data_IF_214023266081
#
_entry.id   IF_214023266081
#
_cell.length_a   1.000
_cell.length_b   1.000
_cell.length_c   1.000
_cell.angle_alpha   90.00
_cell.angle_beta   90.00
_cell.angle_gamma   90.00
#
_symmetry.space_group_name_H-M   'P 1'
#
loop_
_entity.id
_entity.type
_entity.pdbx_description
1 polymer ?
#
# COMPACT_ATOMS: atom_id res chain seq x y z
N UNK A 1 -38.50 2.87 -14.52
CA UNK A 1 -37.15 3.94 -14.15
C UNK A 1 -36.12 3.54 -13.39
N UNK A 2 -36.65 2.29 -12.93
CA UNK A 2 -35.00 2.32 -11.51
C UNK A 2 -34.60 0.78 -12.47
N UNK A 3 -35.67 0.10 -13.02
CA UNK A 3 -35.14 -1.35 -14.00
C UNK A 3 -34.29 -0.57 -14.55
N UNK A 4 -33.93 0.42 -15.56
CA UNK A 4 -33.31 0.61 -16.89
C UNK A 4 -32.30 1.32 -15.87
N UNK A 5 -31.69 1.92 -14.99
CA UNK A 5 -30.81 2.11 -14.08
C UNK A 5 -30.02 1.00 -13.43
N UNK A 6 -30.57 -0.19 -12.70
CA UNK A 6 -29.68 -1.29 -12.23
C UNK A 6 -29.31 -1.77 -13.73
N UNK A 7 -29.96 -2.07 -14.75
CA UNK A 7 -29.48 -2.64 -16.13
C UNK A 7 -28.64 -2.26 -16.71
N UNK A 8 -28.41 -0.27 -16.83
CA UNK A 8 -27.12 0.36 -16.92
C UNK A 8 -25.86 0.38 -16.02
N UNK A 9 -26.47 0.12 -14.63
CA UNK A 9 -25.38 -0.09 -13.47
C UNK A 9 -25.01 -1.55 -13.88
N UNK A 10 -25.43 -2.83 -13.94
CA UNK A 10 -25.21 -4.16 -14.79
C UNK A 10 -24.34 -4.15 -15.96
N UNK A 11 -24.10 -3.30 -16.98
CA UNK A 11 -23.69 -3.21 -18.14
C UNK A 11 -22.53 -2.34 -18.07
N UNK A 12 -21.83 -2.16 -17.19
CA UNK A 12 -20.91 -1.17 -16.75
C UNK A 12 -19.80 -2.20 -15.76
N UNK A 13 -20.24 -3.30 -15.51
CA UNK A 13 -19.47 -4.10 -14.29
C UNK A 13 -18.06 -4.92 -14.94
N UNK A 14 -18.68 -5.34 -16.14
CA UNK A 14 -17.61 -6.44 -16.99
C UNK A 14 -15.97 -6.20 -17.16
N UNK A 15 -15.10 -6.52 -16.23
CA UNK A 15 -13.79 -6.75 -16.46
C UNK A 15 -13.35 -7.49 -17.12
N UNK A 16 -12.66 -7.30 -18.65
CA UNK A 16 -12.23 -8.62 -19.19
C UNK A 16 -11.06 -8.58 -18.94
N UNK A 17 -9.94 -9.61 -19.22
CA UNK A 17 -9.10 -10.42 -18.92
C UNK A 17 -7.91 -9.15 -19.47
N UNK A 18 -7.95 -8.74 -20.35
CA UNK A 18 -7.02 -7.28 -20.30
C UNK A 18 -6.78 -6.26 -19.33
N UNK A 19 -8.56 -5.96 -19.41
CA UNK A 19 -8.11 -4.76 -18.47
C UNK A 19 -8.28 -4.98 -16.86
N UNK A 20 -8.22 -6.46 -16.86
CA UNK A 20 -7.84 -6.92 -15.31
C UNK A 20 -6.23 -7.12 -15.66
N UNK A 21 -5.70 -7.73 -16.45
CA UNK A 21 -4.14 -7.31 -16.56
C UNK A 21 -3.14 -5.77 -16.35
N UNK A 22 -4.02 -5.45 -17.21
CA UNK A 22 -3.63 -3.78 -17.21
C UNK A 22 -3.77 -3.04 -15.85
N UNK A 23 -4.82 -3.55 -14.99
CA UNK A 23 -4.67 -2.76 -13.53
C UNK A 23 -4.17 -3.59 -12.98
N UNK A 24 -3.25 -5.05 -13.04
CA UNK A 24 -2.39 -5.55 -12.31
C UNK A 24 -1.67 -5.32 -12.39
N UNK A 25 -0.96 -4.76 -13.55
CA UNK A 25 0.36 -4.14 -13.88
C UNK A 25 0.56 -2.63 -13.01
N UNK A 26 -0.59 -2.04 -13.65
CA UNK A 26 -0.33 -0.62 -12.81
C UNK A 26 -0.36 -0.21 -10.98
N UNK A 27 -1.04 -1.48 -10.48
CA UNK A 27 -1.24 -1.94 -9.32
C UNK A 27 0.17 -2.64 -8.47
N UNK A 28 0.66 -3.63 -9.55
CA UNK A 28 2.16 -3.86 -9.15
C UNK A 28 3.44 -2.85 -9.31
N UNK A 29 3.36 -1.60 -10.21
CA UNK A 29 3.98 -0.58 -10.29
C UNK A 29 4.30 0.44 -9.31
N UNK A 30 2.60 0.69 -8.74
CA UNK A 30 2.39 1.59 -7.86
C UNK A 30 2.22 1.22 -6.63
N UNK A 31 2.43 0.17 -6.33
CA UNK A 31 1.59 -0.19 -5.55
C UNK A 31 3.46 -0.22 -4.09
N UNK A 32 4.21 -0.08 -4.44
CA UNK A 32 5.66 -0.51 -3.95
C UNK A 32 7.01 0.84 -4.14
N UNK A 33 6.08 1.50 -5.37
CA UNK A 33 6.87 2.71 -5.69
C UNK A 33 6.15 4.04 -4.91
N UNK A 34 6.77 5.62 -5.07
CA UNK A 34 6.13 6.10 -3.76
C UNK A 34 5.57 6.85 -5.05
N UNK A 35 4.84 6.54 -5.61
CA UNK A 35 4.07 7.28 -6.61
C UNK A 35 2.69 7.22 -6.77
N UNK A 36 1.87 6.13 -5.68
CA UNK A 36 0.67 6.06 -5.04
C UNK A 36 -0.04 5.31 -6.51
N UNK A 37 -0.33 4.17 -5.67
CA UNK A 37 -1.22 3.24 -6.15
C UNK A 37 -2.96 3.63 -6.96
N UNK A 38 -3.36 3.83 -5.32
CA UNK A 38 -4.56 4.23 -5.37
C UNK A 38 -5.59 5.31 -6.77
N UNK A 39 -3.93 6.42 -6.17
CA UNK A 39 -4.13 7.24 -7.67
C UNK A 39 -4.37 7.28 -8.68
N UNK A 40 -3.12 6.12 -9.11
CA UNK A 40 -2.73 5.72 -10.89
C UNK A 40 -4.47 4.58 -11.09
N UNK A 41 -4.90 3.66 -10.47
CA UNK A 41 -5.77 2.83 -10.68
C UNK A 41 -7.05 3.47 -10.74
N UNK A 42 -7.04 4.37 -9.67
CA UNK A 42 -8.41 5.91 -9.89
C UNK A 42 -8.46 6.49 -11.69
N UNK A 43 -7.18 6.81 -11.60
CA UNK A 43 -7.05 7.90 -12.70
C UNK A 43 -7.27 6.78 -14.17
N UNK A 44 -6.66 5.63 -14.59
CA UNK A 44 -6.76 4.30 -15.33
C UNK A 44 -8.28 3.78 -14.77
N UNK A 45 -9.09 3.64 -14.16
CA UNK A 45 -10.39 3.52 -13.97
C UNK A 45 -11.11 4.03 -14.75
N UNK A 46 -10.89 5.65 -14.40
CA UNK A 46 -11.61 6.73 -15.02
C UNK A 46 -11.15 6.87 -16.25
N UNK A 47 -10.38 6.64 -16.98
CA UNK A 47 -9.92 7.21 -18.58
C UNK A 47 -10.84 6.04 -19.14
N UNK A 48 -10.84 4.51 -18.58
CA UNK A 48 -11.23 3.03 -19.20
C UNK A 48 -12.88 3.04 -19.02
N UNK A 49 -13.09 4.29 -18.63
CA UNK A 49 -14.67 4.22 -18.18
C UNK A 49 -15.22 2.65 -17.37
N UNK A 50 -14.08 2.14 -16.10
CA UNK A 50 -14.52 0.83 -16.06
C UNK A 50 -15.04 1.88 -14.14
N UNK A 51 -16.54 0.62 -13.88
CA UNK A 51 -16.91 0.56 -12.40
C UNK A 51 -16.71 -0.52 -11.78
N UNK A 52 -14.93 -0.38 -11.18
CA UNK A 52 -14.64 -1.86 -10.56
C UNK A 52 -14.66 -1.69 -9.22
N UNK A 53 -15.17 -3.14 -8.73
CA UNK A 53 -15.93 -3.07 -7.50
C UNK A 53 -14.69 -2.96 -6.55
N UNK A 54 -14.60 -2.80 -5.16
CA UNK A 54 -13.49 -2.10 -4.06
C UNK A 54 -12.96 -3.81 -3.83
N UNK A 55 -13.88 -4.74 -3.78
CA UNK A 55 -13.28 -5.90 -3.69
C UNK A 55 -12.41 -6.23 -4.79
N UNK A 56 -12.26 -5.90 -5.95
CA UNK A 56 -11.41 -6.40 -7.35
C UNK A 56 -9.88 -5.77 -6.88
N UNK A 57 -10.02 -4.58 -6.26
CA UNK A 57 -8.63 -3.74 -6.19
C UNK A 57 -8.10 -4.14 -4.88
N UNK A 58 -9.36 -4.69 -3.79
CA UNK A 58 -8.50 -5.29 -2.58
C UNK A 58 -7.66 -6.87 -2.90
N UNK A 59 -8.12 -7.27 -4.22
CA UNK A 59 -7.43 -8.75 -4.85
C UNK A 59 -6.14 -8.25 -5.43
N UNK A 60 -6.11 -7.60 -6.26
CA UNK A 60 -4.61 -6.69 -6.49
C UNK A 60 -3.70 -6.10 -5.67
N UNK A 61 -3.98 -5.66 -4.79
CA UNK A 61 -3.41 -6.09 -3.34
C UNK A 61 -2.81 -6.73 -2.53
N UNK A 62 -3.77 -7.77 -2.73
CA UNK A 62 -3.02 -9.16 -2.25
C UNK A 62 -2.39 -9.93 -3.19
N UNK A 63 -2.48 -9.54 -4.51
CA UNK A 63 -1.18 -9.92 -5.64
C UNK A 63 0.02 -9.15 -5.07
N UNK A 64 0.44 -7.94 -5.13
CA UNK A 64 1.21 -7.06 -4.52
C UNK A 64 1.57 -7.29 -2.92
N UNK A 65 0.53 -7.86 -1.96
CA UNK A 65 1.21 -8.51 -1.13
C UNK A 65 1.84 -9.81 -1.25
N UNK A 66 1.26 -10.29 -1.64
CA UNK A 66 1.99 -12.11 -1.79
C UNK A 66 3.42 -12.45 -2.68
N UNK A 67 3.62 -11.17 -3.41
CA UNK A 67 5.20 -10.18 -3.84
C UNK A 67 6.21 -10.10 -2.55
N UNK A 68 5.74 -8.97 -1.79
CA UNK A 68 6.05 -8.54 -0.85
C UNK A 68 6.40 -9.60 0.06
N UNK A 69 5.87 -10.77 0.35
CA UNK A 69 5.96 -12.00 1.34
C UNK A 69 7.21 -13.10 0.58
N UNK A 70 6.89 -12.48 -0.74
CA UNK A 70 7.94 -13.40 -1.54
C UNK A 70 9.24 -13.46 -1.17
N UNK A 71 9.50 -11.51 -1.29
CA UNK A 71 10.65 -11.03 -1.14
C UNK A 71 11.36 -11.06 0.14
N UNK A 72 10.29 -11.02 1.52
CA UNK A 72 10.46 -10.16 2.88
C UNK A 72 10.45 -12.01 3.73
N UNK A 73 10.64 -13.21 2.83
CA UNK A 73 9.96 -14.56 3.40
C UNK A 73 11.04 -14.55 5.17
N UNK A 74 11.98 -14.59 5.11
CA UNK A 74 12.84 -14.65 5.99
C UNK A 74 13.01 -13.53 6.83
N UNK A 75 12.70 -12.90 6.84
CA UNK A 75 12.08 -11.78 7.81
C UNK A 75 10.65 -11.65 8.48
N UNK A 76 9.89 -12.24 7.70
CA UNK A 76 8.77 -12.03 8.10
C UNK A 76 8.58 -14.18 9.08
N UNK A 77 9.15 -14.76 8.72
CA UNK A 77 9.57 -15.97 9.51
C UNK A 77 10.40 -15.62 11.00
N UNK A 78 11.42 -14.44 10.94
CA UNK A 78 11.81 -14.69 12.27
C UNK A 78 10.77 -13.17 12.97
N UNK A 79 10.26 -12.89 12.41
CA UNK A 79 9.08 -11.69 13.38
C UNK A 79 8.01 -12.69 13.50
N UNK A 80 7.38 -14.28 13.30
CA UNK A 80 6.55 -14.67 13.22
C UNK A 80 6.40 -16.14 14.43
N UNK A 81 8.17 -15.98 14.38
CA UNK A 81 9.38 -17.32 14.99
C UNK A 81 8.43 -16.86 16.72
N UNK A 82 8.80 -15.98 17.28
CA UNK A 82 8.40 -15.70 19.02
C UNK A 82 7.03 -15.54 18.81
N UNK A 83 5.93 -15.36 18.10
CA UNK A 83 4.37 -15.76 18.20
C UNK A 83 4.17 -17.20 18.58
N UNK A 84 4.92 -18.06 17.31
CA UNK A 84 4.57 -19.52 17.22
C UNK A 84 5.36 -20.41 18.32
N UNK A 85 6.34 -19.89 19.09
CA UNK A 85 7.23 -20.44 19.87
C UNK A 85 6.28 -20.10 21.41
N UNK A 86 4.83 -19.36 21.74
CA UNK A 86 3.84 -19.35 22.48
C UNK A 86 3.51 -20.55 22.62
N UNK A 87 2.76 -20.47 21.76
CA UNK A 87 1.89 -22.33 21.62
C UNK A 87 2.54 -23.19 21.28
N UNK A 88 4.33 -23.32 21.35
CA UNK A 88 4.80 -24.72 21.68
C UNK A 88 4.10 -25.44 22.74
N UNK A 89 3.89 -26.67 22.78
CA UNK A 89 4.09 -27.70 24.08
C UNK A 89 5.03 -27.56 24.84
N UNK A 90 6.50 -27.48 24.30
CA UNK A 90 7.74 -27.09 25.06
C UNK A 90 8.74 -25.93 25.18
N UNK A 91 8.31 -25.86 26.30
CA UNK A 91 8.15 -24.32 26.74
C UNK A 91 9.45 -23.86 27.53
N UNK A 92 10.52 -24.91 27.20
CA UNK A 92 12.18 -25.06 27.17
C UNK A 92 12.56 -24.10 26.11
N UNK A 93 12.57 -24.83 25.28
CA UNK A 93 12.59 -24.89 23.54
C UNK A 93 12.09 -23.49 23.05
N UNK A 94 10.62 -23.03 23.34
CA UNK A 94 10.11 -21.92 22.90
C UNK A 94 11.10 -20.77 24.09
N UNK A 95 11.56 -21.19 25.05
CA UNK A 95 12.47 -19.84 25.91
C UNK A 95 13.64 -19.70 25.28
N UNK A 96 14.19 -20.60 24.41
CA UNK A 96 15.58 -20.79 24.16
C UNK A 96 15.84 -19.79 22.92
N UNK A 97 14.57 -19.95 21.68
CA UNK A 97 13.97 -19.19 20.60
C UNK A 97 13.72 -18.09 20.71
N UNK A 98 12.82 -17.68 21.97
CA UNK A 98 12.29 -16.42 22.10
C UNK A 98 13.51 -15.51 22.85
N UNK A 99 14.56 -16.05 23.17
CA UNK A 99 15.77 -15.64 23.53
C UNK A 99 16.80 -15.23 22.94
N UNK A 100 17.01 -15.72 21.73
CA UNK A 100 17.67 -15.30 20.70
C UNK A 100 17.44 -14.75 19.05
N UNK A 101 15.81 -14.88 19.15
CA UNK A 101 15.96 -13.85 18.23
C UNK A 101 15.06 -12.50 18.42
N UNK A 102 16.21 -11.49 19.02
CA UNK A 102 15.66 -10.29 19.44
C UNK A 102 15.50 -9.39 18.29
N UNK A 103 15.63 -9.54 17.36
CA UNK A 103 15.56 -8.85 15.62
C UNK A 103 14.04 -8.72 15.81
N UNK A 104 13.66 -10.11 15.58
CA UNK A 104 12.28 -9.84 15.15
C UNK A 104 11.05 -9.75 16.38
N UNK A 105 11.51 -9.94 17.53
CA UNK A 105 10.73 -9.51 18.38
C UNK A 105 10.44 -8.02 18.25
N UNK A 106 11.96 -7.12 18.38
CA UNK A 106 11.83 -6.02 18.11
C UNK A 106 10.92 -5.17 16.94
N UNK A 107 11.35 -6.19 15.68
CA UNK A 107 10.80 -5.60 14.74
C UNK A 107 9.19 -5.98 15.10
N UNK A 108 8.50 -6.81 15.31
CA UNK A 108 7.39 -6.88 16.33
C UNK A 108 6.69 -5.66 16.57
N UNK A 109 7.21 -5.29 17.81
CA UNK A 109 6.81 -4.45 18.51
C UNK A 109 6.91 -3.44 17.88
N UNK A 110 7.82 -2.54 17.35
CA UNK A 110 8.08 -1.76 16.45
C UNK A 110 6.73 -1.61 15.25
N UNK A 111 6.41 -2.89 14.53
CA UNK A 111 5.24 -3.01 13.75
C UNK A 111 3.63 -2.47 14.54
N UNK A 112 3.62 -2.95 15.72
CA UNK A 112 2.12 -3.02 16.25
C UNK A 112 2.31 -1.38 16.82
N UNK A 113 3.47 -0.84 17.16
CA UNK A 113 3.46 0.32 17.69
C UNK A 113 3.55 1.83 16.05
N UNK A 114 3.94 0.96 15.56
CA UNK A 114 3.64 1.80 13.84
C UNK A 114 1.85 1.89 13.58
N UNK A 115 1.26 0.41 13.74
CA UNK A 115 0.26 0.06 13.41
C UNK A 115 -1.06 1.27 14.02
N UNK A 116 -0.64 1.36 15.11
CA UNK A 116 -1.85 2.25 16.61
C UNK A 116 -2.09 3.60 15.43
N UNK A 117 -1.24 4.52 15.05
CA UNK A 117 -1.23 5.60 14.50
C UNK A 117 -2.12 5.21 13.03
N UNK A 118 -1.67 4.67 12.47
CA UNK A 118 -2.37 4.41 10.92
C UNK A 118 -3.78 3.76 11.35
N UNK A 119 -4.25 2.85 12.43
CA UNK A 119 -5.43 2.27 12.89
C UNK A 119 -6.57 3.53 13.48
N UNK A 120 -5.88 4.58 13.99
CA UNK A 120 -6.56 5.32 14.56
C UNK A 120 -6.92 5.81 13.25
N UNK A 121 -6.15 6.43 12.94
CA UNK A 121 -6.54 7.81 11.39
C UNK A 121 -7.70 7.40 10.71
N UNK A 122 -7.25 5.62 10.24
CA UNK A 122 -8.24 5.02 9.26
C UNK A 122 -9.38 5.08 9.75
N UNK A 123 -9.86 4.52 10.79
CA UNK A 123 -10.85 4.61 11.62
C UNK A 123 -11.24 6.17 12.10
N UNK A 124 -10.46 6.93 12.82
CA UNK A 124 -11.38 7.47 12.95
C UNK A 124 -11.62 9.25 11.31
N UNK A 125 -11.11 9.14 10.37
CA UNK A 125 -11.12 9.77 9.43
C UNK A 125 -11.80 9.01 8.07
N UNK A 126 -12.20 8.39 8.32
CA UNK A 126 -12.62 7.13 7.12
C UNK A 126 -13.86 8.04 6.45
N UNK A 127 -14.72 8.94 6.40
CA UNK A 127 -15.77 9.80 6.05
C UNK A 127 -14.77 10.56 4.94
N UNK A 128 -13.95 11.09 5.11
CA UNK A 128 -12.41 12.06 5.08
C UNK A 128 -12.16 11.34 3.50
N UNK A 129 -11.58 10.26 3.81
CA UNK A 129 -10.93 9.48 3.30
C UNK A 129 -11.76 9.15 1.86
N UNK A 130 -12.91 8.51 2.18
CA UNK A 130 -13.77 7.87 1.18
C UNK A 130 -14.48 9.28 0.36
N UNK A 131 -14.60 10.59 0.90
CA UNK A 131 -14.97 11.43 -0.02
C UNK A 131 -13.55 12.08 -1.32
N UNK A 132 -12.40 12.20 -0.51
CA UNK A 132 -11.64 12.54 -1.14
C UNK A 132 -10.94 11.67 -2.09
N UNK A 133 -11.41 9.93 -2.49
CA UNK A 133 -11.22 9.29 -3.60
C UNK A 133 -12.12 9.55 -4.84
N UNK A 134 -13.08 10.36 -4.48
CA UNK A 134 -13.69 10.44 -5.51
C UNK A 134 -13.80 11.80 -6.32
N UNK A 135 -12.70 12.61 -5.90
CA UNK A 135 -12.41 14.10 -5.99
C UNK A 135 -10.91 14.18 -6.98
N UNK A 136 -10.57 14.36 -8.09
CA UNK A 136 -9.64 14.63 -8.86
C UNK A 136 -8.93 16.28 -8.31
N UNK A 137 -9.18 16.95 -7.75
CA UNK A 137 -8.59 17.72 -6.89
C UNK A 137 -7.80 16.95 -5.81
N UNK A 138 -8.23 16.10 -4.89
CA UNK A 138 -7.92 15.65 -3.84
C UNK A 138 -6.73 14.49 -4.21
N UNK A 139 -6.79 13.89 -5.63
CA UNK A 139 -6.11 12.93 -6.26
C UNK A 139 -4.78 13.90 -6.70
N UNK A 140 -4.96 15.14 -7.27
CA UNK A 140 -3.59 16.30 -7.85
C UNK A 140 -3.04 16.63 -6.62
N UNK A 141 -3.85 16.87 -5.67
CA UNK A 141 -3.21 17.29 -4.50
C UNK A 141 -2.28 15.91 -3.89
N UNK A 142 -3.03 14.98 -3.82
CA UNK A 142 -2.34 14.05 -3.18
C UNK A 142 -0.55 13.29 -3.46
N UNK A 143 -0.83 13.55 -5.19
CA UNK A 143 0.28 13.74 -5.85
C UNK A 143 1.30 14.99 -5.14
N UNK A 144 0.76 16.04 -5.61
CA UNK A 144 1.78 17.00 -4.89
C UNK A 144 2.11 17.18 -3.18
N UNK A 145 1.64 16.55 -2.86
CA UNK A 145 2.30 16.44 -1.36
C UNK A 145 3.00 15.21 -1.30
N UNK A 146 3.09 14.22 -2.43
CA UNK A 146 4.06 13.03 -1.98
C UNK A 146 5.27 13.39 -3.02
N UNK A 147 5.03 14.11 -4.25
CA UNK A 147 6.57 15.07 -4.35
C UNK A 147 7.37 15.79 -3.42
N UNK A 148 5.87 16.77 -3.10
CA UNK A 148 7.05 17.76 -2.05
C UNK A 148 7.85 16.82 -0.92
N UNK A 149 7.46 16.00 -0.13
CA UNK A 149 7.64 15.20 1.00
C UNK A 149 9.01 13.92 0.20
N UNK A 150 9.06 13.75 -0.60
CA UNK A 150 10.01 12.96 -1.65
C UNK A 150 10.78 13.71 -1.74
N UNK A 151 10.71 14.87 -2.50
CA UNK A 151 11.87 15.86 -3.37
C UNK A 151 12.59 16.00 -1.62
N UNK A 152 12.23 16.65 -0.41
CA UNK A 152 13.03 16.96 0.55
C UNK A 152 13.54 16.01 0.51
N UNK A 153 13.56 14.52 0.59
CA UNK A 153 14.68 13.58 0.86
C UNK A 153 16.00 13.80 0.38
N UNK A 154 15.64 14.38 -0.57
CA UNK A 154 17.47 15.11 -1.11
C UNK A 154 18.10 15.60 -0.17
N UNK A 155 17.65 16.74 0.30
CA UNK A 155 18.38 17.18 1.29
C UNK A 155 18.40 16.78 2.85
N UNK A 156 18.63 15.50 2.66
CA UNK A 156 18.94 14.74 4.11
C UNK A 156 19.97 13.87 3.98
N UNK A 157 20.84 14.16 4.90
CA UNK A 157 22.09 13.12 4.89
C UNK A 157 21.67 11.44 4.71
N UNK A 158 23.18 10.94 4.74
CA UNK A 158 22.80 9.44 5.18
C UNK A 158 22.77 9.28 5.93
N UNK A 159 21.51 8.47 6.70
CA UNK A 159 20.93 7.95 7.62
C UNK A 159 22.14 6.84 8.34
N UNK A 160 22.49 6.82 9.72
CA UNK A 160 22.86 5.93 10.60
C UNK A 160 22.06 5.73 11.85
N UNK A 161 20.87 6.24 12.33
CA UNK A 161 20.43 6.02 13.33
C UNK A 161 18.95 4.48 12.81
N UNK A 162 19.36 3.41 14.20
CA UNK A 162 19.19 2.40 14.15
C UNK A 162 17.05 2.85 14.53
N UNK A 163 16.31 2.45 14.23
CA UNK A 163 14.65 2.59 14.03
C UNK A 163 14.24 2.35 15.41
N UNK A 164 14.04 3.16 16.12
CA UNK A 164 13.54 3.25 17.42
C UNK A 164 11.79 3.69 17.56
N UNK A 165 11.17 3.36 19.15
CA UNK A 165 10.43 3.54 19.18
C UNK A 165 9.26 4.43 18.86
N UNK A 166 9.97 5.77 19.12
CA UNK A 166 9.45 7.12 18.05
C UNK A 166 9.47 7.36 16.93
N UNK A 167 10.10 6.24 15.80
CA UNK A 167 10.18 6.57 14.87
C UNK A 167 9.28 5.56 14.07
N UNK A 168 9.46 4.54 14.95
CA UNK A 168 7.58 3.58 14.19
C UNK A 168 6.55 4.28 14.06
N UNK A 169 6.54 5.08 15.61
CA UNK A 169 4.95 6.24 15.57
C UNK A 169 5.03 6.61 14.66
N UNK A 170 5.87 7.70 14.23
CA UNK A 170 6.05 8.81 13.65
C UNK A 170 6.03 8.48 11.83
N UNK A 171 6.25 7.36 11.63
CA UNK A 171 6.50 6.03 10.36
C UNK A 171 4.84 5.99 10.37
N UNK A 172 4.02 5.77 10.96
CA UNK A 172 2.80 5.17 11.47
C UNK A 172 1.41 5.91 10.99
N UNK A 173 2.24 7.51 11.52
CA UNK A 173 1.27 8.36 11.21
C UNK A 173 1.47 9.02 9.49
N UNK A 174 2.69 8.90 9.32
CA UNK A 174 2.96 9.06 7.58
C UNK A 174 2.18 7.87 6.86
N UNK A 175 2.13 6.67 7.43
CA UNK A 175 1.09 5.93 6.85
C UNK A 175 -0.68 5.97 6.92
N UNK A 176 -0.96 6.85 7.78
CA UNK A 176 -1.74 6.92 8.64
C UNK A 176 -2.94 7.94 7.65
N UNK A 177 -1.69 8.59 7.17
CA UNK A 177 -1.92 10.27 6.28
C UNK A 177 -2.16 9.68 4.83
N UNK A 178 -1.30 8.74 4.60
CA UNK A 178 -1.46 8.04 3.21
C UNK A 178 -3.01 7.33 2.82
N UNK A 179 -3.72 7.37 3.63
CA UNK A 179 -4.93 6.69 3.49
C UNK A 179 -5.67 7.80 2.90
N UNK A 180 -5.55 9.24 2.83
CA UNK A 180 -5.76 10.14 2.28
C UNK A 180 -5.94 9.65 0.81
N UNK A 181 -6.70 10.42 -0.10
CA UNK A 181 -6.25 9.73 -1.44
C UNK A 181 -5.10 10.12 -2.46
N UNK A 182 -4.78 9.48 -3.09
CA UNK A 182 -3.59 9.82 -3.85
C UNK A 182 -2.15 9.89 -3.13
N UNK A 183 -2.00 10.21 -1.70
CA UNK A 183 -0.16 10.32 -1.14
C UNK A 183 0.18 8.88 -1.35
N UNK A 184 0.94 8.75 -1.41
CA UNK A 184 1.72 7.58 -1.94
C UNK A 184 2.80 7.23 -0.10
N UNK A 185 2.11 6.05 -0.22
CA UNK A 185 2.19 5.81 1.63
C UNK A 185 4.03 5.15 1.53
N UNK A 186 4.16 4.47 0.62
CA UNK A 186 5.52 4.05 0.54
C UNK A 186 6.23 5.22 0.28
N UNK A 187 5.71 6.74 -0.53
CA UNK A 187 6.33 7.87 -0.28
C UNK A 187 6.74 8.53 0.98
N UNK A 188 5.31 8.45 1.90
CA UNK A 188 5.16 8.68 2.66
C UNK A 188 6.15 8.59 4.50
N UNK A 189 6.04 6.94 4.47
CA UNK A 189 6.80 6.13 5.29
C UNK A 189 8.14 6.40 5.25
N UNK A 190 8.99 6.05 3.97
CA UNK A 190 9.98 6.27 3.42
C UNK A 190 10.96 7.51 3.83
N UNK A 191 10.10 8.65 3.64
CA UNK A 191 10.45 9.95 3.92
C UNK A 191 10.47 10.24 5.05
N UNK A 192 9.68 9.83 6.07
CA UNK A 192 9.51 10.29 7.46
C UNK A 192 11.12 9.60 8.23
N UNK A 193 10.89 7.97 7.42
CA UNK A 193 11.91 7.83 7.98
C UNK A 193 13.76 8.26 7.87
N UNK A 194 13.69 8.99 6.49
CA UNK A 194 14.93 9.47 6.03
C UNK A 194 14.69 10.44 6.57
N UNK A 195 14.01 11.07 6.70
CA UNK A 195 13.76 12.49 7.58
C UNK A 195 14.57 12.30 9.31
N UNK A 196 14.28 11.21 9.94
CA UNK A 196 14.90 10.72 10.96
C UNK A 196 16.55 10.24 11.28
N UNK A 197 16.95 9.88 9.54
CA UNK A 197 17.88 9.46 9.73
C UNK A 197 17.97 8.13 9.78
N UNK A 198 17.02 7.13 9.59
CA UNK A 198 17.35 5.90 9.74
C UNK A 198 18.42 5.22 9.14
N UNK A 199 19.14 4.31 9.48
CA UNK A 199 19.83 3.67 7.99
C UNK A 199 18.70 2.93 7.08
N UNK A 200 19.18 3.03 5.98
CA UNK A 200 18.47 2.49 4.34
C UNK A 200 17.84 1.17 4.16
N UNK A 201 18.53 0.32 4.85
CA UNK A 201 18.07 -1.14 4.90
C UNK A 201 16.58 -1.55 5.59
N UNK A 202 16.86 -0.82 6.97
CA UNK A 202 16.42 -1.18 7.96
C UNK A 202 14.76 -0.37 7.55
N UNK A 203 14.97 0.91 7.51
CA UNK A 203 14.11 1.70 6.78
C UNK A 203 12.73 1.27 5.64
N UNK A 204 13.84 0.62 4.83
CA UNK A 204 12.77 -0.07 3.61
C UNK A 204 12.18 -1.30 4.51
N UNK A 205 12.92 -2.30 5.37
CA UNK A 205 12.70 -3.36 5.83
C UNK A 205 11.02 -3.18 6.31
N UNK A 206 11.15 -2.17 7.08
CA UNK A 206 10.34 -1.67 8.29
C UNK A 206 9.35 -1.28 7.72
N UNK A 207 9.49 -0.43 6.38
CA UNK A 207 8.29 0.70 5.82
C UNK A 207 6.94 -0.39 4.93
N UNK A 208 7.63 -1.70 4.30
CA UNK A 208 7.43 -3.06 3.47
C UNK A 208 7.15 -3.82 4.62
N UNK A 209 7.16 -4.04 5.58
CA UNK A 209 6.75 -5.10 7.04
C UNK A 209 5.36 -4.26 7.48
N UNK A 210 5.47 -3.10 7.66
CA UNK A 210 4.48 -2.13 8.39
C UNK A 210 3.05 -2.64 7.31
N UNK A 211 3.47 -2.23 5.67
CA UNK A 211 2.29 -2.33 4.84
C UNK A 211 1.42 -3.27 4.79
N UNK A 212 1.73 -4.45 5.95
CA UNK A 212 0.99 -5.76 5.50
C UNK A 212 0.03 -6.08 6.43
N UNK A 213 0.20 -5.82 7.65
CA UNK A 213 -1.14 -5.25 8.75
C UNK A 213 -1.95 -4.44 8.16
N UNK A 214 -1.84 -3.45 7.61
CA UNK A 214 -2.69 -1.97 6.64
C UNK A 214 -3.11 -2.57 5.54
N UNK A 215 -2.51 -3.25 4.53
CA UNK A 215 -3.36 -3.35 3.40
C UNK A 215 -4.46 -4.89 4.11
N UNK A 216 -3.76 -5.86 4.73
CA UNK A 216 -4.87 -6.87 5.03
C UNK A 216 -6.05 -6.64 6.27
N UNK A 217 -5.70 -5.21 6.90
CA UNK A 217 -6.96 -4.72 7.75
C UNK A 217 -7.94 -3.52 6.83
N UNK A 218 -7.20 -2.94 5.80
CA UNK A 218 -7.67 -2.43 5.07
C UNK A 218 -9.04 -3.10 3.92
N UNK A 219 -8.32 -4.46 3.94
CA UNK A 219 -9.30 -5.25 2.86
C UNK A 219 -10.04 -5.54 3.72
N UNK A 220 -9.73 -6.55 4.72
CA UNK A 220 -10.72 -7.34 5.50
C UNK A 220 -11.41 -5.96 6.04
N UNK A 221 -11.63 -4.76 6.46
CA UNK A 221 -12.43 -4.13 6.59
C UNK A 221 -13.72 -3.79 5.52
N UNK A 222 -12.57 -3.59 4.83
CA UNK A 222 -14.26 -3.52 2.97
C UNK A 222 -15.45 -4.78 2.49
N UNK A 223 -14.18 -5.88 3.15
CA UNK A 223 -14.95 -7.06 2.58
C UNK A 223 -15.93 -7.04 3.94
N UNK A 224 -15.98 -6.79 5.13
CA UNK A 224 -16.96 -7.17 6.05
C UNK A 224 -17.92 -6.20 5.55
N UNK A 225 -17.78 -4.91 5.07
CA UNK A 225 -18.95 -3.86 4.99
C UNK A 225 -19.12 -3.71 3.83
N UNK A 226 -18.87 -4.74 3.12
CA UNK A 226 -19.42 -5.10 1.91
C UNK A 226 -21.17 -4.97 1.46
N UNK A 227 -21.87 -3.75 0.56
CA UNK A 227 -23.25 -3.84 0.36
C UNK A 227 -23.31 -4.80 -0.32
N UNK A 228 -24.86 -4.85 -0.95
CA UNK A 228 -25.20 -6.31 -1.79
C UNK A 228 -25.43 -5.84 -3.26
N UNK A 229 -25.12 -4.33 -3.15
CA UNK A 229 -24.74 -4.02 -4.80
C UNK A 229 -23.34 -4.62 -5.17
N UNK A 230 -22.52 -4.10 -4.19
CA UNK A 230 -20.84 -4.45 -4.63
C UNK A 230 -20.79 -5.97 -4.44
N UNK A 231 -21.86 -7.01 -3.53
CA UNK A 231 -21.59 -8.06 -3.78
C UNK A 231 -21.91 -8.80 -5.25
N UNK A 232 -23.35 -7.89 -5.96
CA UNK A 232 -23.44 -8.39 -7.12
C UNK A 232 -22.36 -8.40 -7.91
N UNK A 233 -22.00 -6.96 -8.13
CA UNK A 233 -20.63 -6.43 -8.49
C UNK A 233 -19.90 -7.42 -8.87
N UNK A 234 -19.51 -7.99 -7.56
CA UNK A 234 -18.26 -8.99 -7.40
C UNK A 234 -18.40 -10.11 -8.13
N UNK A 235 -20.16 -10.77 -8.39
CA UNK A 235 -20.34 -12.13 -8.60
C UNK A 235 -20.51 -11.73 -10.58
N UNK A 236 -20.34 -10.70 -10.83
CA UNK A 236 -20.24 -10.50 -12.52
C UNK A 236 -19.05 -10.70 -12.91
N UNK A 237 -17.68 -10.48 -12.33
CA UNK A 237 -16.46 -10.87 -12.68
C UNK A 237 -16.01 -12.09 -13.07
N UNK A 238 -15.45 -12.33 -14.09
CA UNK A 238 -14.89 -13.53 -14.29
C UNK A 238 -14.21 -13.75 -13.68
N UNK A 239 -14.11 -15.30 -12.79
CA UNK A 239 -12.88 -15.45 -12.00
C UNK A 239 -11.58 -15.55 -12.86
N UNK A 240 -11.79 -15.49 -14.22
CA UNK A 240 -9.87 -15.59 -14.64
C UNK A 240 -9.58 -13.75 -15.04
N UNK A 241 -10.48 -12.92 -14.44
CA UNK A 241 -10.10 -11.44 -14.31
C UNK A 241 -9.10 -11.42 -13.00
N UNK A 242 -9.96 -11.96 -11.91
CA UNK A 242 -9.04 -12.08 -10.82
C UNK A 242 -8.04 -12.65 -10.64
N UNK A 243 -7.80 -14.00 -11.67
CA UNK A 243 -6.60 -14.75 -11.55
C UNK A 243 -5.29 -13.94 -12.15
N UNK A 244 -5.53 -13.54 -13.73
CA UNK A 244 -4.68 -13.08 -14.62
C UNK A 244 -4.57 -11.24 -13.72
N UNK A 245 -5.79 -10.46 -12.91
CA UNK A 245 -5.33 -9.54 -12.48
C UNK A 245 -4.44 -9.67 -11.30
N UNK A 246 -4.88 -10.21 -10.28
CA UNK A 246 -3.56 -10.59 -9.33
C UNK A 246 -2.27 -11.39 -9.57
N UNK A 247 -2.37 -12.27 -10.63
CA UNK A 247 -0.86 -12.52 -10.85
C UNK A 247 0.03 -11.60 -11.49
N UNK A 248 -0.70 -10.73 -12.70
CA UNK A 248 0.16 -9.33 -12.96
C UNK A 248 0.45 -8.73 -12.14
N UNK A 249 -0.33 -8.25 -10.87
CA UNK A 249 0.22 -7.79 -9.54
C UNK A 249 1.22 -8.27 -9.11
N UNK A 250 1.19 -9.42 -8.69
CA UNK A 250 2.48 -10.02 -8.12
C UNK A 250 3.46 -10.26 -8.41
N UNK A 251 3.47 -10.13 -10.09
CA UNK A 251 4.85 -10.47 -10.97
C UNK A 251 5.76 -9.69 -11.15
N UNK A 252 4.82 -8.03 -11.31
CA UNK A 252 5.10 -6.59 -11.43
C UNK A 252 5.78 -5.88 -10.43
N UNK A 253 4.54 -6.29 -9.43
CA UNK A 253 5.08 -5.72 -7.72
C UNK A 253 6.23 -6.39 -7.09
N UNK A 254 6.87 -8.26 -7.81
CA UNK A 254 8.24 -8.34 -6.91
C UNK A 254 9.46 -7.75 -7.82
N UNK A 255 8.75 -7.48 -9.16
CA UNK A 255 10.03 -6.42 -9.52
C UNK A 255 9.73 -5.03 -9.44
N UNK A 256 9.04 -4.37 -9.16
CA UNK A 256 8.85 -3.08 -8.30
C UNK A 256 9.78 -2.84 -7.16
N UNK A 257 9.54 -4.07 -6.09
CA UNK A 257 9.76 -3.59 -4.81
C UNK A 257 11.56 -3.75 -4.91
N UNK A 258 12.07 -4.84 -6.07
CA UNK A 258 13.63 -4.77 -5.90
C UNK A 258 14.03 -3.60 -7.03
N UNK A 259 13.68 -3.03 -7.99
CA UNK A 259 13.51 -1.80 -8.50
C UNK A 259 13.69 -0.63 -7.22
N UNK A 260 12.94 -0.77 -6.42
CA UNK A 260 12.87 0.76 -5.56
C UNK A 260 13.89 0.28 -4.38
N UNK A 261 14.36 -0.53 -3.87
CA UNK A 261 15.25 -1.26 -3.30
C UNK A 261 16.40 -0.59 -3.95
N UNK A 262 16.84 -1.16 -5.11
CA UNK A 262 17.85 -0.70 -5.84
C UNK A 262 17.78 1.09 -5.94
N UNK A 263 16.72 1.84 -6.00
CA UNK A 263 17.06 3.30 -6.48
C UNK A 263 17.00 4.30 -4.78
N UNK A 264 16.69 3.19 -3.87
CA UNK A 264 16.65 3.79 -2.50
C UNK A 264 18.37 3.94 -2.31
N UNK A 265 19.36 2.68 -2.40
CA UNK A 265 20.29 2.33 -1.86
C UNK A 265 21.54 3.56 -2.93
N UNK A 266 20.91 3.41 -3.89
CA UNK A 266 21.87 4.82 -4.60
C UNK A 266 21.57 6.08 -4.26
N UNK A 267 20.77 6.11 -3.35
CA UNK A 267 20.54 7.40 -3.37
C UNK A 267 19.31 8.47 -4.01
N UNK A 268 18.83 8.00 -5.06
CA UNK A 268 18.25 8.52 -5.93
C UNK A 268 16.57 8.56 -6.14
N UNK A 269 16.17 8.12 -4.01
CA UNK A 269 14.47 8.00 -3.84
C UNK A 269 13.72 9.39 -4.40
N UNK A 270 14.61 10.98 -4.30
CA UNK A 270 13.92 11.97 -4.91
C UNK A 270 13.99 12.22 -6.46
N UNK A 271 14.22 11.02 -7.08
CA UNK A 271 13.37 11.49 -8.53
C UNK A 271 12.50 11.10 -8.80
N UNK A 272 11.32 10.02 -7.58
CA UNK A 272 9.85 9.85 -7.85
C UNK A 272 9.18 11.27 -7.54
N UNK A 273 9.60 12.31 -7.45
CA UNK A 273 8.92 13.34 -7.01
C UNK A 273 8.63 14.20 -8.44
N UNK A 274 9.82 13.80 -9.34
CA UNK A 274 9.18 14.61 -10.80
C UNK A 274 8.28 14.29 -11.13
N UNK A 275 8.20 12.86 -11.11
CA UNK A 275 6.76 11.56 -11.23
C UNK A 275 5.52 12.51 -10.67
N UNK A 276 5.66 12.46 -9.18
CA UNK A 276 4.34 12.76 -9.00
C UNK A 276 3.77 14.10 -9.25
N UNK A 277 4.99 15.78 -9.27
CA UNK A 277 4.66 16.35 -10.25
C UNK A 277 3.97 16.41 -11.13
N UNK A 278 4.36 15.88 -12.20
CA UNK A 278 3.86 15.70 -13.42
C UNK A 278 2.71 15.08 -13.27
N UNK A 279 2.53 13.85 -12.67
CA UNK A 279 1.00 13.42 -12.76
C UNK A 279 0.08 14.53 -12.40
N UNK A 280 0.15 15.37 -10.97
CA UNK A 280 -0.63 16.40 -10.47
C UNK A 280 -0.70 17.47 -11.21
N UNK A 281 0.15 17.76 -11.70
CA UNK A 281 0.11 19.23 -12.77
C UNK A 281 -0.70 18.64 -13.73
N UNK A 282 -0.48 17.37 -14.63
CA UNK A 282 -1.44 17.27 -15.69
C UNK A 282 -3.10 17.09 -14.72
N UNK A 283 -3.41 16.96 -13.91
CA UNK A 283 -4.44 16.63 -13.36
C UNK A 283 -4.92 17.68 -13.46
N UNK A 284 -4.10 18.41 -12.74
CA UNK A 284 -4.86 19.96 -12.45
C UNK A 284 -4.93 20.80 -13.80
N UNK A 285 -4.19 20.74 -14.98
CA UNK A 285 -4.64 21.09 -16.01
C UNK A 285 -6.06 20.54 -16.48
N UNK A 286 -6.37 19.09 -16.30
CA UNK A 286 -7.34 18.45 -17.22
C UNK A 286 -8.56 19.35 -15.74
N UNK A 287 -8.71 19.79 -14.92
CA UNK A 287 -9.77 20.61 -14.73
C UNK A 287 -9.75 21.91 -15.04
N UNK A 288 -8.94 22.97 -15.48
CA UNK A 288 -9.22 24.22 -16.28
C UNK A 288 -9.58 24.06 -17.55
#
# INVERSE_FOLDING_TARGET
MELNKAYRLFRCIMIDAIQAIILGIIQGLTEWLPISSSGHLALVQLTMNLQVPIFFDVVLHLGTLAALIGVYRNELLSILQPIASIHSRNKENAKEVIKEDKWGRRFLLLIVLGMVPTALMGVGFRTLFEESFYSMWSIGLGFMISGVMILATKFVGHGTNTLGKVDAVLIGVGQGLSIFSSISRSGATISIGMFRRIERSELITFSFLLSIPAILGAGLYDLVLVDPVSLAGMASIPIESYILGTLSAAAVGYISIKFLISIINKGEFYLFSFYCFLIGSLIFVSLI
#
